data_IF_326930638282
#
_entry.id   IF_326930638282
#
_cell.length_a   1.000
_cell.length_b   1.000
_cell.length_c   1.000
_cell.angle_alpha   90.00
_cell.angle_beta   90.00
_cell.angle_gamma   90.00
#
_symmetry.space_group_name_H-M   'P 1'
#
loop_
_entity.id
_entity.type
_entity.pdbx_description
1 polymer ?
#
# COMPACT_ATOMS: atom_id res chain seq x y z
N UNK A 1 17.76 -10.14 4.21
CA UNK A 1 17.22 -9.30 3.42
C UNK A 1 15.74 -8.50 3.39
N UNK A 2 15.48 -8.43 4.86
CA UNK A 2 14.41 -8.37 5.50
C UNK A 2 13.36 -6.86 4.86
N UNK A 3 14.46 -6.09 4.57
CA UNK A 3 14.66 -4.02 4.96
C UNK A 3 13.70 -3.59 3.10
N UNK A 4 13.48 -4.11 2.51
CA UNK A 4 13.42 -3.89 0.91
C UNK A 4 11.72 -3.92 0.42
N UNK A 5 11.38 -4.86 1.11
CA UNK A 5 10.09 -5.37 1.23
C UNK A 5 9.01 -4.09 2.04
N UNK A 6 9.91 -3.24 2.71
CA UNK A 6 9.13 -1.83 3.45
C UNK A 6 8.98 -0.61 2.68
N UNK A 7 9.80 -0.50 1.78
CA UNK A 7 10.50 0.42 0.94
C UNK A 7 9.32 1.02 -0.25
N UNK A 8 8.22 0.06 -0.51
CA UNK A 8 7.01 0.07 -1.29
C UNK A 8 5.74 0.56 -0.65
N UNK A 9 5.87 0.82 0.37
CA UNK A 9 4.44 1.83 1.15
C UNK A 9 4.60 2.93 1.62
N UNK A 10 6.05 3.63 1.13
CA UNK A 10 6.68 4.92 1.41
C UNK A 10 6.20 6.06 0.25
N UNK A 11 5.66 5.32 -0.77
CA UNK A 11 5.89 6.84 -2.00
C UNK A 11 4.08 6.53 -2.32
N UNK A 12 3.77 7.26 -1.46
CA UNK A 12 2.27 7.48 -1.97
C UNK A 12 1.83 9.36 -0.47
N UNK A 13 2.82 9.27 0.36
CA UNK A 13 1.90 10.59 1.01
C UNK A 13 2.81 11.46 1.41
N UNK A 14 3.50 12.61 0.49
CA UNK A 14 5.01 13.26 0.59
C UNK A 14 3.68 14.18 -0.87
N UNK A 15 2.25 14.83 -0.65
CA UNK A 15 2.22 16.34 -1.01
C UNK A 15 0.64 16.85 -0.15
N UNK A 16 1.14 16.73 1.13
CA UNK A 16 0.62 17.33 1.87
C UNK A 16 1.60 19.16 2.13
N UNK A 17 1.08 20.05 1.07
CA UNK A 17 1.53 21.70 1.49
C UNK A 17 1.35 21.44 2.87
N UNK A 18 2.51 22.72 3.61
CA UNK A 18 2.46 22.92 4.89
C UNK A 18 1.19 23.79 5.04
N UNK A 19 1.33 23.06 6.45
CA UNK A 19 0.39 23.67 7.42
C UNK A 19 1.23 23.86 9.03
N UNK A 20 1.59 25.00 9.12
CA UNK A 20 2.39 25.42 9.94
C UNK A 20 1.46 25.42 11.43
N UNK A 21 1.92 24.20 12.81
CA UNK A 21 1.45 24.94 14.43
C UNK A 21 2.12 23.24 14.81
N UNK A 22 3.14 23.83 15.68
CA UNK A 22 3.68 22.84 16.24
C UNK A 22 2.89 22.45 17.48
N UNK A 23 2.81 21.13 17.76
CA UNK A 23 2.11 20.35 18.76
C UNK A 23 0.90 20.07 18.60
N UNK A 24 0.22 18.67 18.25
CA UNK A 24 -0.85 18.03 19.30
C UNK A 24 0.17 16.42 19.16
N UNK A 25 0.18 16.15 20.57
CA UNK A 25 0.04 14.53 20.97
C UNK A 25 -1.12 14.18 20.67
N UNK A 26 -1.49 12.88 19.75
CA UNK A 26 -2.23 12.13 19.83
C UNK A 26 -2.96 12.20 20.98
N UNK A 27 -4.69 12.71 20.27
CA UNK A 27 -6.08 12.53 21.47
C UNK A 27 -5.94 11.28 21.57
N UNK A 28 -5.82 10.39 22.97
CA UNK A 28 -5.78 8.80 23.42
C UNK A 28 -6.99 7.99 23.03
N UNK A 29 -8.06 9.28 22.69
CA UNK A 29 -9.56 9.18 22.73
C UNK A 29 -10.34 8.98 20.89
N UNK A 30 -9.36 9.16 20.22
CA UNK A 30 -9.71 9.07 18.83
C UNK A 30 -9.84 7.20 18.55
N UNK A 31 -11.47 7.01 18.06
CA UNK A 31 -10.78 5.80 18.06
C UNK A 31 -10.23 5.39 16.53
N UNK A 32 -8.72 4.72 16.84
CA UNK A 32 -8.21 3.95 15.65
C UNK A 32 -8.79 3.04 14.86
N UNK A 33 -9.53 3.44 13.48
CA UNK A 33 -9.96 2.91 12.65
C UNK A 33 -9.73 1.42 12.59
N UNK A 34 -10.30 0.52 12.27
CA UNK A 34 -9.54 -1.32 12.17
C UNK A 34 -8.80 -0.77 10.96
N UNK A 35 -7.37 -1.70 11.56
CA UNK A 35 -6.47 -2.39 10.20
C UNK A 35 -6.59 -3.09 10.28
N UNK A 36 -6.80 -3.87 8.78
CA UNK A 36 -6.45 -5.60 9.12
C UNK A 36 -5.06 -5.60 7.87
N UNK A 37 -4.15 -6.51 8.32
CA UNK A 37 -3.46 -6.87 7.80
C UNK A 37 -3.12 -8.73 7.82
N UNK A 38 -2.96 -9.30 6.55
CA UNK A 38 -2.21 -10.57 6.30
C UNK A 38 -1.29 -11.13 5.80
N UNK A 39 -0.25 -11.79 6.23
CA UNK A 39 0.94 -12.58 5.74
C UNK A 39 1.07 -14.15 5.92
N UNK A 40 0.78 -14.97 4.67
CA UNK A 40 1.68 -16.04 4.65
C UNK A 40 2.89 -16.41 3.47
N UNK A 41 3.62 -17.19 4.15
CA UNK A 41 5.01 -17.61 3.29
C UNK A 41 5.02 -19.26 3.52
N UNK A 42 5.57 -19.64 2.78
CA UNK A 42 5.84 -21.14 2.52
C UNK A 42 7.64 -21.61 2.42
N UNK A 43 7.69 -22.84 2.25
CA UNK A 43 9.23 -23.58 2.27
C UNK A 43 9.67 -22.86 1.52
N UNK A 44 8.99 -22.69 0.06
CA UNK A 44 9.07 -22.57 -0.90
C UNK A 44 9.82 -20.82 -1.46
N UNK A 45 9.39 -20.27 -0.47
CA UNK A 45 9.60 -18.92 -0.70
C UNK A 45 8.46 -17.89 -1.62
N UNK A 46 7.04 -18.89 -1.88
CA UNK A 46 6.24 -17.81 -1.94
C UNK A 46 5.42 -16.92 -0.78
N UNK A 47 4.87 -16.44 -0.92
CA UNK A 47 4.36 -15.13 0.10
C UNK A 47 2.67 -14.19 -0.66
N UNK A 48 2.00 -14.10 0.19
CA UNK A 48 1.09 -13.45 0.40
C UNK A 48 1.12 -12.00 1.19
N UNK A 49 0.33 -10.83 0.90
CA UNK A 49 0.20 -10.23 1.97
C UNK A 49 -0.42 -9.32 1.53
N UNK A 50 -1.88 -9.01 2.01
CA UNK A 50 -3.01 -8.11 2.26
C UNK A 50 -3.17 -7.30 3.26
N UNK A 51 -3.45 -6.12 2.95
CA UNK A 51 -3.33 -5.01 4.18
C UNK A 51 -4.53 -3.90 3.68
N UNK A 52 -5.63 -2.99 4.13
CA UNK A 52 -7.09 -2.92 4.35
C UNK A 52 -6.85 -1.84 5.61
N UNK A 53 -7.85 -0.66 5.28
CA UNK A 53 -7.84 0.29 6.30
C UNK A 53 -9.06 1.37 5.31
N UNK A 54 -9.74 1.76 6.41
CA UNK A 54 -10.60 2.42 5.39
C UNK A 54 -10.35 3.73 4.46
N UNK A 55 -10.68 3.75 2.98
CA UNK A 55 -10.14 3.85 2.04
C UNK A 55 -8.43 3.97 1.36
N UNK A 56 -8.24 2.72 2.06
CA UNK A 56 -6.98 2.20 1.41
C UNK A 56 -6.67 0.79 1.51
N UNK A 57 -6.33 0.40 0.35
CA UNK A 57 -6.57 -1.24 0.61
C UNK A 57 -5.23 -1.64 -0.40
N UNK A 58 -4.56 -2.89 -0.33
CA UNK A 58 -3.32 -3.46 -0.92
C UNK A 58 -2.81 -4.90 -1.01
N UNK A 59 -3.06 -5.45 -1.79
CA UNK A 59 -2.68 -6.81 -2.14
C UNK A 59 -1.07 -7.31 -2.96
N UNK A 60 -1.32 -8.40 -2.68
CA UNK A 60 0.56 -8.73 -3.07
C UNK A 60 0.65 -10.45 -2.77
N UNK A 61 1.22 -10.55 -3.86
CA UNK A 61 1.27 -11.94 -4.41
C UNK A 61 3.04 -11.94 -4.68
N UNK A 62 4.08 -12.92 -4.13
CA UNK A 62 5.40 -13.24 -4.60
C UNK A 62 5.69 -14.76 -5.17
N UNK A 63 6.03 -15.24 -6.33
CA UNK A 63 6.39 -16.53 -6.41
C UNK A 63 7.62 -16.82 -6.06
N UNK A 64 7.93 -18.12 -5.96
CA UNK A 64 9.42 -19.04 -5.71
C UNK A 64 10.46 -18.08 -6.03
N UNK A 65 10.37 -17.50 -7.22
CA UNK A 65 11.08 -16.65 -8.02
C UNK A 65 11.68 -15.01 -7.94
N UNK A 66 11.22 -14.62 -6.71
CA UNK A 66 10.92 -13.66 -6.09
C UNK A 66 10.00 -12.90 -7.16
N UNK A 67 9.79 -13.06 -8.32
CA UNK A 67 8.28 -12.16 -9.04
C UNK A 67 7.36 -11.87 -8.02
N UNK A 68 7.07 -10.71 -8.33
CA UNK A 68 5.82 -10.32 -7.36
C UNK A 68 4.63 -9.81 -8.71
N UNK A 69 3.45 -9.61 -7.98
CA UNK A 69 2.44 -8.78 -8.48
C UNK A 69 1.25 -8.46 -7.68
N UNK A 70 0.73 -7.32 -7.43
CA UNK A 70 -0.24 -6.97 -6.63
C UNK A 70 -1.38 -6.01 -7.00
N UNK A 71 -1.93 -5.08 -6.29
CA UNK A 71 -2.83 -3.95 -6.40
C UNK A 71 -2.48 -2.93 -4.89
N UNK A 72 -2.87 -1.59 -5.06
CA UNK A 72 -3.60 -0.79 -4.46
C UNK A 72 -4.05 0.00 -4.97
N UNK A 73 -4.73 0.96 -3.78
CA UNK A 73 -5.65 1.78 -3.57
C UNK A 73 -5.76 2.96 -2.72
N UNK A 74 -6.41 4.04 -2.92
CA UNK A 74 -6.53 4.76 -2.24
C UNK A 74 -7.50 5.93 -2.23
N UNK A 75 -8.17 6.65 -1.25
CA UNK A 75 -9.07 7.71 -1.60
C UNK A 75 -8.37 8.95 -1.54
N UNK A 76 -8.62 9.97 -2.33
CA UNK A 76 -7.73 10.97 -2.11
C UNK A 76 -8.10 12.23 -1.31
N UNK A 77 -7.62 13.12 -1.72
CA UNK A 77 -8.63 14.53 -0.55
C UNK A 77 -9.44 15.41 -1.31
N UNK A 78 -9.58 14.60 -2.47
CA UNK A 78 -11.05 15.27 -3.39
C UNK A 78 -11.88 13.82 -3.42
N UNK A 79 -11.68 12.89 -2.51
CA UNK A 79 -12.82 12.39 -2.45
C UNK A 79 -12.68 10.90 -3.75
N UNK A 80 -11.35 10.91 -4.92
CA UNK A 80 -11.75 10.17 -5.62
C UNK A 80 -10.78 9.03 -5.09
N UNK A 81 -11.16 7.71 -5.71
CA UNK A 81 -10.25 6.36 -5.39
C UNK A 81 -9.52 6.58 -6.64
N UNK A 82 -7.95 6.38 -6.29
CA UNK A 82 -6.67 5.82 -7.24
C UNK A 82 -6.55 5.27 -6.73
N UNK A 83 -5.97 3.95 -7.84
CA UNK A 83 -6.03 2.28 -7.72
C UNK A 83 -4.80 2.32 -9.09
N UNK A 84 -3.49 1.39 -8.85
CA UNK A 84 -3.24 0.63 -9.69
C UNK A 84 -3.00 -0.75 -9.58
N UNK A 85 -2.67 -1.55 -10.58
CA UNK A 85 -2.32 -2.99 -10.72
C UNK A 85 -0.79 -3.11 -10.89
N UNK A 86 -0.17 -3.85 -10.51
CA UNK A 86 1.25 -3.85 -10.98
C UNK A 86 2.09 -4.87 -11.10
N UNK A 87 3.21 -5.76 -12.16
CA UNK A 87 4.08 -6.78 -11.69
C UNK A 87 5.22 -6.26 -11.58
N UNK A 88 6.13 -6.52 -10.76
CA UNK A 88 7.33 -6.92 -10.52
C UNK A 88 8.55 -7.98 -11.12
N UNK A 89 9.13 -8.15 -11.87
CA UNK A 89 9.73 -9.10 -12.32
C UNK A 89 11.30 -8.56 -12.77
N UNK A 90 12.18 -9.69 -14.00
CA UNK A 90 13.63 -9.15 -14.05
C UNK A 90 13.64 -7.83 -15.35
N UNK A 91 12.25 -7.71 -15.39
CA UNK A 91 12.13 -6.12 -16.25
C UNK A 91 11.86 -4.95 -15.61
N UNK A 92 11.91 -5.23 -14.03
CA UNK A 92 11.72 -3.74 -13.41
C UNK A 92 10.10 -3.85 -12.85
N UNK A 93 9.92 -2.72 -12.82
CA UNK A 93 8.49 -2.63 -12.12
C UNK A 93 7.41 -1.90 -13.06
N UNK A 94 6.69 -2.69 -13.85
CA UNK A 94 5.45 -2.44 -14.28
C UNK A 94 4.04 -2.45 -14.05
N UNK A 95 3.82 -1.08 -13.95
CA UNK A 95 2.22 -0.73 -14.01
C UNK A 95 1.83 -1.13 -15.09
N UNK A 96 0.07 -1.96 -14.57
CA UNK A 96 -0.79 -2.46 -15.79
C UNK A 96 -2.23 -1.83 -16.15
N UNK A 97 -1.86 -1.44 -14.91
CA UNK A 97 -3.47 -0.23 -14.76
C UNK A 97 -2.91 0.68 -13.99
N UNK A 98 -3.40 2.38 -13.86
CA UNK A 98 -3.63 3.12 -12.72
C UNK A 98 -5.27 4.02 -13.81
N UNK A 99 -5.53 3.93 -12.82
CA UNK A 99 -7.26 3.96 -12.78
C UNK A 99 -7.59 5.47 -11.74
N UNK A 100 -8.04 6.93 -12.03
CA UNK A 100 -8.72 7.35 -10.78
C UNK A 100 -10.05 7.77 -11.66
N UNK A 101 -10.87 7.62 -10.42
CA UNK A 101 -12.43 8.17 -10.54
C UNK A 101 -13.17 8.17 -9.47
N UNK A 102 -14.30 8.39 -9.63
CA UNK A 102 -15.59 8.39 -8.43
C UNK A 102 -16.28 7.49 -8.63
N UNK A 103 -16.23 6.38 -8.05
CA UNK A 103 -16.90 4.89 -8.54
C UNK A 103 -18.44 5.18 -9.19
#
# INVERSE_FOLDING_TARGET
MLSVVLSLLAVASIRAKNIGTLRELPDITSASLPVKQWHTQDGQGRASFDYSYPGQDASNIRDSDGNMAGSWSYVDADGNLVRATYTADKRGFLVSLCAIGNG
#
